data_IF_783353401194
#
_entry.id   IF_783353401194
#
_cell.length_a   1.000
_cell.length_b   1.000
_cell.length_c   1.000
_cell.angle_alpha   90.00
_cell.angle_beta   90.00
_cell.angle_gamma   90.00
#
_symmetry.space_group_name_H-M   'P 1'
#
loop_
_entity.id
_entity.type
_entity.pdbx_description
1 polymer ?
#
# COMPACT_ATOMS: atom_id res chain seq x y z
N UNK A 1 -18.00 -29.95 10.60
CA UNK A 1 -18.83 -28.64 10.03
C UNK A 1 -19.33 -29.46 8.51
N UNK A 2 -20.14 -30.06 9.07
CA UNK A 2 -20.96 -30.73 6.82
C UNK A 2 -20.77 -29.51 5.80
N UNK A 3 -20.45 -29.84 4.92
CA UNK A 3 -20.72 -28.68 3.91
C UNK A 3 -22.23 -28.59 3.32
N UNK A 4 -22.52 -27.46 3.46
CA UNK A 4 -24.43 -27.67 2.74
C UNK A 4 -24.36 -27.70 1.77
N UNK A 5 -25.56 -28.85 1.54
CA UNK A 5 -25.99 -28.81 0.17
C UNK A 5 -25.71 -28.19 -0.73
N UNK A 6 -26.02 -28.27 -2.12
CA UNK A 6 -25.45 -28.22 -3.21
C UNK A 6 -26.76 -26.86 -3.07
N UNK A 7 -28.39 -26.95 -2.70
CA UNK A 7 -29.35 -26.19 -3.42
C UNK A 7 -29.37 -24.91 -1.90
N UNK A 8 -28.83 -25.36 -0.97
CA UNK A 8 -28.47 -24.66 0.24
C UNK A 8 -27.14 -23.34 -0.16
N UNK A 9 -26.23 -23.76 -1.18
CA UNK A 9 -25.08 -23.36 -1.28
C UNK A 9 -25.77 -22.05 -2.32
N UNK A 10 -26.55 -22.70 -2.93
CA UNK A 10 -26.94 -21.73 -4.64
C UNK A 10 -27.60 -20.52 -3.73
N UNK A 11 -28.58 -20.89 -2.65
CA UNK A 11 -29.44 -20.47 -1.65
C UNK A 11 -28.35 -18.52 -0.82
N UNK A 12 -27.57 -19.28 -0.47
CA UNK A 12 -26.05 -18.11 -0.01
C UNK A 12 -25.96 -17.67 -1.04
N UNK A 13 -25.55 -18.26 -2.11
CA UNK A 13 -24.80 -17.24 -3.08
C UNK A 13 -25.70 -16.03 -3.31
N UNK A 14 -27.35 -16.02 -3.77
CA UNK A 14 -28.20 -15.61 -4.44
C UNK A 14 -28.05 -14.03 -3.13
N UNK A 15 -28.48 -14.61 -1.82
CA UNK A 15 -28.38 -13.88 -0.54
C UNK A 15 -27.14 -12.87 -0.97
N UNK A 16 -25.89 -13.31 -1.12
CA UNK A 16 -25.08 -12.63 -1.35
C UNK A 16 -24.68 -11.47 -1.82
N UNK A 17 -25.28 -12.11 -3.36
CA UNK A 17 -24.81 -11.33 -4.34
C UNK A 17 -26.15 -9.97 -4.03
N UNK A 18 -27.40 -9.97 -3.53
CA UNK A 18 -28.43 -9.30 -3.36
C UNK A 18 -27.92 -8.57 -2.46
N UNK A 19 -27.03 -8.78 -1.03
CA UNK A 19 -26.62 -8.26 -0.32
C UNK A 19 -25.25 -7.16 -0.46
N UNK A 20 -24.70 -7.60 -1.06
CA UNK A 20 -23.54 -7.18 -1.63
C UNK A 20 -23.96 -5.67 -2.62
N UNK A 21 -25.20 -5.57 -3.66
CA UNK A 21 -25.71 -5.25 -4.27
C UNK A 21 -26.39 -4.07 -3.55
N UNK A 22 -26.97 -4.27 -2.40
CA UNK A 22 -27.82 -3.02 -1.76
C UNK A 22 -26.61 -2.72 -1.01
N UNK A 23 -25.51 -3.04 -0.75
CA UNK A 23 -24.75 -2.31 0.42
C UNK A 23 -23.59 -1.65 -0.91
N UNK A 24 -23.60 -1.90 -1.95
CA UNK A 24 -23.17 -0.81 -2.96
C UNK A 24 -23.79 0.55 -3.32
N UNK A 25 -25.06 -0.06 -2.82
CA UNK A 25 -26.34 1.20 -3.46
C UNK A 25 -26.09 2.07 -2.05
N UNK A 26 -26.14 1.64 -0.88
CA UNK A 26 -25.76 2.39 0.11
C UNK A 26 -24.49 3.03 0.07
N UNK A 27 -23.33 2.81 0.12
CA UNK A 27 -22.41 2.78 0.13
C UNK A 27 -22.00 4.01 -1.59
N UNK A 28 -22.42 4.21 -2.57
CA UNK A 28 -23.23 5.19 -3.35
C UNK A 28 -23.90 6.28 -2.68
N UNK A 29 -24.71 5.93 -2.16
CA UNK A 29 -25.68 7.35 -1.74
C UNK A 29 -24.84 8.12 -0.80
N UNK A 30 -23.56 6.60 0.04
CA UNK A 30 -22.84 7.93 0.93
C UNK A 30 -21.76 8.71 0.84
N UNK A 31 -21.29 8.12 -0.95
CA UNK A 31 -20.11 8.60 -1.54
C UNK A 31 -21.22 10.37 -1.66
N UNK A 32 -22.28 10.46 -1.67
CA UNK A 32 -22.79 11.89 -2.24
C UNK A 32 -22.65 13.00 -0.55
N UNK A 33 -23.25 11.77 0.14
CA UNK A 33 -23.89 12.92 1.33
C UNK A 33 -22.26 13.51 2.28
N UNK A 34 -21.46 11.93 2.52
CA UNK A 34 -20.33 12.25 3.02
C UNK A 34 -19.47 13.44 3.01
N UNK A 35 -19.45 14.16 1.40
CA UNK A 35 -18.54 15.76 1.72
C UNK A 35 -19.42 16.14 2.49
N UNK A 36 -20.47 16.18 2.77
CA UNK A 36 -21.15 17.48 3.18
C UNK A 36 -20.83 17.35 5.10
N UNK A 37 -20.80 16.02 5.77
CA UNK A 37 -20.70 15.54 6.72
C UNK A 37 -19.02 16.22 7.28
N UNK A 38 -18.11 15.96 6.44
CA UNK A 38 -16.52 16.10 6.34
C UNK A 38 -16.10 17.62 6.86
N UNK A 39 -17.02 18.38 5.95
CA UNK A 39 -17.15 19.80 5.70
C UNK A 39 -16.78 20.69 7.14
N UNK A 40 -18.54 20.07 8.03
CA UNK A 40 -18.53 20.31 9.02
C UNK A 40 -17.51 20.16 9.93
N UNK A 41 -17.42 21.87 10.87
CA UNK A 41 -16.65 22.11 11.51
C UNK A 41 -15.38 21.75 11.25
N UNK A 42 -14.84 21.69 10.43
CA UNK A 42 -13.62 20.95 9.81
C UNK A 42 -12.66 21.49 10.24
N UNK A 43 -12.46 22.66 10.33
CA UNK A 43 -11.16 23.77 10.93
C UNK A 43 -11.12 23.53 12.97
N UNK A 44 -12.19 23.40 13.37
CA UNK A 44 -12.51 23.46 14.59
C UNK A 44 -11.97 21.92 15.07
N UNK A 45 -12.20 20.63 14.53
CA UNK A 45 -11.81 19.54 14.37
C UNK A 45 -10.78 19.35 14.27
N UNK A 46 -10.08 20.06 13.15
CA UNK A 46 -8.69 19.85 12.49
C UNK A 46 -7.76 20.53 13.83
N UNK A 47 -7.68 22.14 14.27
CA UNK A 47 -7.14 22.45 15.40
C UNK A 47 -7.22 21.56 15.97
N UNK A 48 -8.50 20.78 17.19
CA UNK A 48 -8.37 20.29 18.28
C UNK A 48 -7.34 18.90 18.01
N UNK A 49 -7.60 18.35 16.49
CA UNK A 49 -6.55 17.12 16.34
C UNK A 49 -5.22 17.46 16.64
N UNK A 50 -4.87 18.54 15.76
CA UNK A 50 -3.31 19.04 16.00
C UNK A 50 -3.15 19.53 17.08
N UNK A 51 -3.69 20.15 18.09
CA UNK A 51 -3.26 20.65 19.96
C UNK A 51 -3.30 19.04 20.78
N UNK A 52 -3.94 18.37 19.96
CA UNK A 52 -3.83 16.91 21.01
C UNK A 52 -2.80 16.17 20.49
N UNK A 53 -2.14 16.31 18.97
CA UNK A 53 -1.12 15.70 18.49
C UNK A 53 0.24 16.51 19.02
N UNK A 54 0.30 17.94 19.20
CA UNK A 54 1.02 18.46 19.94
C UNK A 54 1.48 18.30 21.69
N UNK A 55 0.15 17.98 22.14
CA UNK A 55 -0.07 17.95 23.51
C UNK A 55 0.48 16.07 23.55
N UNK A 56 0.73 14.77 22.75
CA UNK A 56 0.73 14.22 22.70
C UNK A 56 2.73 14.41 22.21
N UNK A 57 3.08 14.94 21.55
CA UNK A 57 4.88 15.20 21.05
C UNK A 57 5.10 15.66 22.05
N UNK A 58 4.82 16.67 22.92
CA UNK A 58 5.39 17.24 24.08
C UNK A 58 5.85 16.12 25.24
N UNK A 59 4.54 15.48 25.07
CA UNK A 59 4.53 14.40 26.37
C UNK A 59 5.49 13.32 26.23
N UNK A 60 5.52 13.10 24.74
CA UNK A 60 6.65 11.72 24.23
C UNK A 60 8.16 12.89 25.04
N UNK A 61 8.41 13.76 24.55
CA UNK A 61 9.54 14.43 24.51
C UNK A 61 9.70 14.51 25.97
N UNK A 62 8.87 14.51 27.17
CA UNK A 62 9.20 14.45 28.46
C UNK A 62 9.43 13.33 28.72
N UNK A 63 8.93 12.56 28.11
CA UNK A 63 9.16 10.79 29.04
C UNK A 63 10.84 10.58 28.34
N UNK A 64 10.95 10.65 26.77
CA UNK A 64 12.45 10.62 26.61
C UNK A 64 13.20 11.26 27.64
N UNK A 65 13.34 12.57 27.41
CA UNK A 65 14.00 13.41 28.92
C UNK A 65 14.11 12.56 30.35
N UNK A 66 12.90 12.58 30.56
CA UNK A 66 12.69 11.69 31.69
C UNK A 66 13.68 10.05 31.96
N UNK A 67 12.80 9.39 30.97
CA UNK A 67 14.16 8.33 30.96
C UNK A 67 15.74 8.09 31.23
N UNK A 68 15.98 9.51 30.40
CA UNK A 68 17.37 9.93 29.99
C UNK A 68 17.86 10.25 31.30
N UNK A 69 17.20 11.17 32.37
CA UNK A 69 17.70 11.62 33.52
C UNK A 69 17.80 10.46 34.71
N UNK A 70 16.35 9.68 34.82
CA UNK A 70 16.82 8.64 35.33
C UNK A 70 17.58 7.89 35.33
N UNK A 71 18.18 7.46 33.77
CA UNK A 71 19.23 6.76 33.77
C UNK A 71 20.60 7.29 33.96
N UNK A 72 20.30 9.00 33.86
CA UNK A 72 21.84 9.24 34.55
C UNK A 72 22.33 9.57 35.96
N UNK A 73 20.93 9.60 36.61
CA UNK A 73 20.75 9.35 37.87
C UNK A 73 20.97 8.01 38.81
N UNK A 74 20.69 7.14 37.69
CA UNK A 74 21.71 5.81 38.44
C UNK A 74 23.26 5.54 38.84
N UNK A 75 23.60 6.32 38.09
CA UNK A 75 25.46 6.71 38.50
C UNK A 75 25.35 7.37 39.77
N UNK A 76 24.26 8.52 40.29
CA UNK A 76 24.37 9.45 41.55
C UNK A 76 25.28 8.79 42.60
N UNK A 77 26.04 9.09 43.56
CA UNK A 77 26.56 8.56 44.51
C UNK A 77 27.01 7.08 44.52
N UNK A 78 27.48 6.60 43.12
CA UNK A 78 27.76 5.39 42.70
C UNK A 78 29.35 5.58 42.98
N UNK A 79 30.05 4.74 44.27
CA UNK A 79 31.29 4.52 44.21
C UNK A 79 32.23 4.65 42.69
N UNK A 80 33.46 5.27 42.21
CA UNK A 80 33.37 4.55 40.59
C UNK A 80 34.51 3.88 41.00
N UNK A 81 34.73 3.01 39.96
CA UNK A 81 35.88 2.04 40.19
C UNK A 81 37.35 3.29 39.85
N UNK A 82 38.07 1.80 40.31
CA UNK A 82 38.97 2.76 40.61
C UNK A 82 40.26 2.78 38.85
N UNK A 83 39.95 1.78 38.32
CA UNK A 83 40.26 1.83 36.75
C UNK A 83 39.05 2.29 35.82
N UNK A 84 39.44 3.08 34.59
CA UNK A 84 38.18 3.11 33.71
C UNK A 84 37.31 2.26 33.25
N UNK A 85 38.30 1.43 32.95
CA UNK A 85 37.88 -0.14 31.88
C UNK A 85 36.20 -0.18 33.08
N UNK A 86 36.44 -0.48 34.39
CA UNK A 86 35.63 -0.65 35.24
C UNK A 86 34.17 -0.52 35.31
N UNK A 87 33.93 0.65 34.39
CA UNK A 87 32.33 1.45 34.18
C UNK A 87 31.48 0.47 32.83
N UNK A 88 32.48 0.16 32.03
CA UNK A 88 32.16 -0.61 30.83
C UNK A 88 31.05 -1.69 31.05
N UNK A 89 31.34 -2.65 32.47
CA UNK A 89 30.48 -4.02 32.78
C UNK A 89 28.89 -3.36 33.39
N UNK A 90 28.72 -1.76 33.81
CA UNK A 90 28.39 -1.11 34.42
C UNK A 90 27.18 -0.58 33.39
N UNK A 91 28.01 -0.07 32.49
CA UNK A 91 26.98 0.27 30.98
C UNK A 91 26.53 -0.64 30.18
N UNK A 92 27.25 -1.91 30.11
CA UNK A 92 26.68 -2.84 29.85
C UNK A 92 25.25 -3.24 30.64
N UNK A 93 25.51 -3.57 31.66
CA UNK A 93 24.25 -4.13 32.72
C UNK A 93 22.87 -3.42 32.73
N UNK A 94 22.96 -1.62 32.23
CA UNK A 94 21.85 -0.69 32.29
C UNK A 94 20.70 -0.96 31.29
N UNK A 95 20.82 -2.14 30.35
CA UNK A 95 19.79 -2.13 30.19
C UNK A 95 19.72 -0.76 28.61
N UNK A 96 20.62 0.02 28.28
CA UNK A 96 21.13 0.53 27.01
C UNK A 96 20.45 0.15 25.56
N UNK A 97 19.31 0.71 25.00
CA UNK A 97 19.11 0.59 23.49
C UNK A 97 20.31 0.84 22.66
N UNK A 98 21.28 0.40 22.40
CA UNK A 98 22.48 0.74 22.00
C UNK A 98 22.39 1.02 20.47
N UNK A 99 21.58 1.31 19.82
CA UNK A 99 21.17 1.88 18.62
C UNK A 99 20.78 3.23 18.83
N UNK A 100 20.04 3.38 20.06
CA UNK A 100 19.50 4.80 19.67
C UNK A 100 19.85 5.29 21.21
N UNK A 101 20.80 4.95 22.05
CA UNK A 101 21.14 5.02 23.24
C UNK A 101 22.42 4.99 23.70
N UNK A 102 23.28 6.01 24.31
CA UNK A 102 24.32 5.41 24.74
C UNK A 102 24.95 6.09 25.99
N UNK A 103 26.10 5.69 26.43
CA UNK A 103 26.71 6.34 27.71
C UNK A 103 28.26 6.45 27.62
N UNK A 104 29.07 7.72 28.25
CA UNK A 104 30.37 7.74 28.04
C UNK A 104 30.81 8.08 29.23
N UNK A 105 31.84 7.56 29.68
CA UNK A 105 32.37 8.30 30.20
C UNK A 105 33.77 9.39 29.68
N UNK A 106 33.71 10.69 30.54
CA UNK A 106 35.00 11.24 30.07
C UNK A 106 35.29 12.43 31.03
N UNK A 107 36.50 12.91 30.40
CA UNK A 107 38.01 13.46 31.51
C UNK A 107 37.01 14.69 31.39
N UNK A 108 38.11 15.94 32.20
CA UNK A 108 37.41 17.47 32.15
C UNK A 108 37.34 18.20 30.99
N UNK A 109 38.14 18.11 29.71
CA UNK A 109 37.69 17.87 28.70
C UNK A 109 37.23 17.84 27.78
N UNK A 110 36.42 16.81 27.61
CA UNK A 110 35.28 16.36 26.95
C UNK A 110 35.73 14.55 26.41
N UNK A 111 36.66 14.23 25.85
CA UNK A 111 37.29 13.40 25.58
C UNK A 111 36.84 12.07 26.41
N UNK A 112 36.73 11.10 25.36
CA UNK A 112 36.03 9.87 25.99
C UNK A 112 36.71 8.76 25.91
N UNK A 113 36.40 8.59 27.31
CA UNK A 113 37.76 7.31 27.93
C UNK A 113 37.24 6.16 27.74
N UNK A 114 35.54 5.77 28.32
CA UNK A 114 34.70 4.58 27.83
C UNK A 114 33.44 4.39 27.50
N UNK A 115 33.11 4.12 26.97
CA UNK A 115 31.85 4.07 26.06
C UNK A 115 30.96 2.74 25.89
N UNK A 116 29.53 2.87 25.78
CA UNK A 116 28.87 1.61 25.70
C UNK A 116 27.47 2.54 24.60
N UNK A 117 27.04 1.82 23.84
CA UNK A 117 25.90 2.62 22.85
C UNK A 117 26.44 3.33 21.65
N UNK A 118 25.27 4.25 21.50
CA UNK A 118 25.30 5.27 20.65
C UNK A 118 25.72 6.38 20.96
N UNK A 119 27.51 6.80 21.25
CA UNK A 119 28.16 7.93 21.47
C UNK A 119 28.31 9.13 20.89
N UNK A 120 28.57 10.14 21.19
CA UNK A 120 29.23 11.08 20.19
C UNK A 120 30.02 11.40 20.76
N UNK A 121 31.17 12.12 20.22
CA UNK A 121 32.43 12.39 20.85
C UNK A 121 32.38 13.96 21.51
N UNK A 122 32.66 14.30 22.40
CA UNK A 122 31.93 15.70 22.76
C UNK A 122 33.12 16.36 22.75
N UNK A 123 34.30 16.32 22.84
CA UNK A 123 35.37 16.98 22.63
C UNK A 123 35.74 17.56 21.09
N UNK A 124 35.33 17.02 20.31
CA UNK A 124 35.32 17.07 19.30
C UNK A 124 34.61 17.74 18.14
N UNK A 125 32.91 18.13 19.60
CA UNK A 125 31.85 18.56 18.46
C UNK A 125 31.30 19.95 19.54
N UNK A 126 32.14 19.95 20.79
CA UNK A 126 31.75 20.86 21.68
C UNK A 126 33.07 21.77 21.85
N UNK A 127 33.01 23.01 21.54
CA UNK A 127 34.42 23.67 22.36
C UNK A 127 34.59 23.94 24.13
N UNK A 128 35.86 24.07 24.27
CA UNK A 128 35.79 23.95 25.86
C UNK A 128 35.05 24.55 26.31
N UNK A 129 34.74 26.00 25.93
CA UNK A 129 34.03 27.17 26.89
C UNK A 129 32.56 26.76 26.60
N UNK A 130 32.06 26.59 25.36
CA UNK A 130 30.82 25.87 25.53
C UNK A 130 30.45 24.61 26.51
N UNK A 131 31.62 23.47 26.83
CA UNK A 131 31.48 22.76 27.60
C UNK A 131 31.55 22.56 28.86
N UNK A 132 31.97 23.83 29.45
CA UNK A 132 32.37 24.11 30.51
C UNK A 132 30.66 25.09 31.31
N UNK A 133 30.43 25.84 30.08
CA UNK A 133 29.26 26.30 30.12
C UNK A 133 27.76 25.02 30.50
N UNK A 134 28.10 24.84 29.32
CA UNK A 134 27.11 23.23 29.91
C UNK A 134 27.08 22.16 31.34
N UNK A 135 28.16 21.89 31.28
CA UNK A 135 28.40 21.66 32.94
C UNK A 135 27.84 22.40 33.96
N UNK A 136 27.97 24.05 34.01
CA UNK A 136 28.01 24.81 34.68
C UNK A 136 26.45 25.09 34.91
N UNK A 137 25.76 25.19 33.63
CA UNK A 137 24.29 25.07 33.40
C UNK A 137 23.71 23.80 34.18
N UNK A 138 24.08 22.43 33.80
CA UNK A 138 23.53 21.39 33.78
C UNK A 138 22.13 21.14 33.29
N UNK A 139 21.82 19.92 33.22
CA UNK A 139 20.09 19.72 32.11
C UNK A 139 20.89 18.82 31.05
N UNK A 140 19.54 19.13 30.41
CA UNK A 140 19.67 18.39 28.75
C UNK A 140 19.55 19.23 27.79
N UNK A 141 20.90 18.79 26.79
CA UNK A 141 21.26 19.68 25.74
C UNK A 141 21.04 18.87 24.50
N UNK A 142 20.66 19.81 23.10
CA UNK A 142 20.95 19.27 21.91
C UNK A 142 21.96 19.36 21.61
N UNK A 143 22.66 18.56 20.41
CA UNK A 143 24.08 18.35 19.68
C UNK A 143 23.48 17.68 18.64
N UNK A 144 23.64 18.30 17.19
CA UNK A 144 23.56 18.31 16.28
C UNK A 144 24.62 17.54 15.29
N UNK A 145 24.74 16.04 14.72
CA UNK A 145 26.11 16.04 13.73
C UNK A 145 25.55 15.10 12.52
N UNK A 146 25.99 15.94 11.94
CA UNK A 146 25.33 15.53 10.48
C UNK A 146 24.07 15.30 10.10
N UNK A 147 23.67 13.96 10.19
CA UNK A 147 22.35 13.33 9.69
C UNK A 147 21.51 13.36 11.32
N UNK A 148 22.06 13.39 12.39
CA UNK A 148 21.62 12.53 13.61
C UNK A 148 21.90 14.15 14.51
N UNK A 149 20.34 13.98 15.20
CA UNK A 149 20.48 14.95 16.10
C UNK A 149 20.49 13.97 17.78
N UNK A 150 20.97 14.57 18.74
CA UNK A 150 21.25 13.86 20.28
C UNK A 150 21.03 15.09 20.90
N UNK A 151 19.99 14.20 21.99
CA UNK A 151 19.91 14.71 23.53
C UNK A 151 20.51 14.39 24.21
N UNK A 152 21.67 15.06 25.30
CA UNK A 152 22.76 14.67 25.76
C UNK A 152 22.32 15.61 27.29
N UNK A 153 22.80 14.57 28.07
CA UNK A 153 22.79 14.97 29.38
C UNK A 153 24.72 14.63 30.11
N UNK A 154 25.01 15.57 30.85
CA UNK A 154 26.73 15.34 31.54
C UNK A 154 25.93 15.62 33.42
N UNK A 155 26.68 14.69 33.77
CA UNK A 155 26.61 14.12 35.17
C UNK A 155 27.91 14.12 36.07
N UNK A 156 28.54 15.10 37.08
CA UNK A 156 29.91 14.68 37.46
C UNK A 156 30.17 13.46 38.07
N UNK A 157 30.95 12.50 37.90
CA UNK A 157 31.26 11.63 38.39
C UNK A 157 31.84 11.81 40.24
N UNK A 158 31.72 11.04 41.22
CA UNK A 158 31.96 11.51 42.77
C UNK A 158 34.07 11.86 42.28
N UNK A 159 34.61 12.54 43.11
CA UNK A 159 35.66 13.55 42.81
C UNK A 159 36.22 14.11 41.67
N UNK A 160 34.89 14.86 40.80
CA UNK A 160 34.71 15.89 40.43
C UNK A 160 35.81 16.29 38.99
N UNK A 161 37.16 15.21 38.80
CA UNK A 161 37.38 15.62 37.25
C UNK A 161 36.82 14.50 36.31
N UNK A 162 36.19 13.62 36.33
CA UNK A 162 34.91 12.47 35.81
C UNK A 162 33.79 13.44 35.23
N UNK A 163 33.01 12.87 34.45
CA UNK A 163 31.74 13.29 34.01
C UNK A 163 31.53 11.98 32.85
N UNK A 164 30.25 12.06 33.65
CA UNK A 164 29.05 10.59 32.68
C UNK A 164 28.50 11.48 31.77
N UNK A 165 28.23 11.35 30.20
CA UNK A 165 27.77 11.77 28.99
C UNK A 165 26.66 10.61 29.07
N UNK A 166 25.54 10.89 28.78
CA UNK A 166 24.35 10.33 28.58
C UNK A 166 23.87 10.61 27.24
N UNK A 167 23.68 9.94 26.33
CA UNK A 167 23.24 10.29 25.35
C UNK A 167 22.03 9.53 24.60
N UNK A 168 20.53 10.05 24.24
CA UNK A 168 19.38 9.31 23.45
C UNK A 168 19.42 9.93 22.08
N UNK A 169 19.63 9.39 20.82
CA UNK A 169 18.92 9.86 19.33
C UNK A 169 17.61 10.07 19.32
N UNK A 170 17.79 11.58 19.07
CA UNK A 170 16.29 11.91 19.11
C UNK A 170 15.99 11.88 17.27
N UNK A 171 16.84 11.79 16.09
CA UNK A 171 16.64 11.68 14.94
C UNK A 171 17.84 11.52 14.19
N UNK A 172 17.50 10.53 12.97
CA UNK A 172 18.75 10.46 11.90
C UNK A 172 17.46 10.59 10.93
N UNK A 173 18.13 11.94 9.84
CA UNK A 173 17.75 12.19 8.91
C UNK A 173 18.26 11.87 7.64
N UNK A 174 19.12 10.94 6.97
CA UNK A 174 19.83 10.80 5.88
C UNK A 174 19.51 11.03 4.85
N UNK A 175 20.09 11.93 4.47
CA UNK A 175 20.51 12.14 2.81
C UNK A 175 20.01 11.79 1.57
N UNK A 176 20.46 10.13 1.83
CA UNK A 176 20.13 9.28 1.28
C UNK A 176 19.55 7.95 1.68
N UNK A 177 18.38 7.38 1.58
CA UNK A 177 17.87 6.25 1.91
C UNK A 177 18.05 5.10 1.15
N UNK A 178 17.86 3.81 2.12
CA UNK A 178 17.72 2.66 1.38
C UNK A 178 17.11 1.33 1.95
N UNK A 179 17.37 0.65 1.61
CA UNK A 179 16.69 -0.69 2.32
C UNK A 179 17.71 -0.74 4.06
N UNK A 180 18.63 -0.38 4.37
CA UNK A 180 19.32 -0.58 5.02
C UNK A 180 19.56 1.18 5.76
N UNK A 181 19.84 1.83 5.29
CA UNK A 181 19.50 3.13 5.94
C UNK A 181 17.54 3.77 6.44
N UNK A 182 17.54 3.65 7.16
CA UNK A 182 16.55 4.13 7.46
C UNK A 182 15.75 5.46 8.46
N UNK A 183 15.37 6.25 8.13
CA UNK A 183 15.13 7.53 9.09
C UNK A 183 14.16 6.87 10.66
N UNK A 184 14.98 7.62 11.57
CA UNK A 184 14.66 7.79 12.73
C UNK A 184 14.37 8.88 13.55
N UNK A 185 12.79 8.99 14.08
CA UNK A 185 12.62 9.91 14.70
C UNK A 185 11.51 9.41 16.32
N UNK A 186 12.11 9.77 17.33
CA UNK A 186 11.76 9.12 18.58
C UNK A 186 10.76 10.13 19.01
N UNK A 187 10.37 11.38 18.25
CA UNK A 187 9.24 12.30 18.58
C UNK A 187 7.84 11.95 17.48
N UNK A 188 8.29 11.61 16.40
CA UNK A 188 7.41 11.59 15.49
C UNK A 188 6.65 10.19 14.98
N UNK A 189 5.37 9.72 14.94
CA UNK A 189 5.21 8.96 14.17
C UNK A 189 5.81 8.41 12.52
N UNK A 190 6.91 8.27 11.98
CA UNK A 190 7.65 8.09 10.80
C UNK A 190 6.81 7.89 9.47
N UNK A 191 6.98 9.52 8.91
CA UNK A 191 6.44 9.59 7.32
C UNK A 191 4.49 9.89 7.37
N UNK A 192 4.56 10.94 8.30
CA UNK A 192 3.25 11.48 7.51
C UNK A 192 3.89 13.06 7.29
N UNK A 193 3.19 12.97 5.76
CA UNK A 193 2.70 14.51 5.10
C UNK A 193 2.22 15.69 6.30
N UNK A 194 2.62 16.55 6.53
CA UNK A 194 2.27 17.77 7.65
C UNK A 194 3.04 17.18 8.70
N UNK A 195 4.28 16.95 9.45
CA UNK A 195 5.01 17.04 10.86
C UNK A 195 6.30 16.67 10.68
N UNK A 196 6.39 18.28 11.01
CA UNK A 196 8.04 18.57 11.09
C UNK A 196 8.58 19.01 12.18
N UNK A 197 9.77 18.80 12.67
CA UNK A 197 10.70 19.18 13.41
C UNK A 197 11.67 19.78 13.39
N UNK A 198 12.17 21.15 13.44
CA UNK A 198 12.96 21.20 13.62
C UNK A 198 13.72 21.36 14.92
N UNK A 199 14.95 20.74 14.71
CA UNK A 199 15.95 20.66 16.16
C UNK A 199 17.09 21.91 16.35
N UNK A 200 17.01 22.40 17.17
CA UNK A 200 17.92 23.49 17.93
C UNK A 200 19.27 23.16 18.65
N UNK A 201 20.20 23.34 18.03
CA UNK A 201 21.86 22.96 18.39
C UNK A 201 21.72 23.86 20.04
N UNK A 202 22.70 23.79 20.85
CA UNK A 202 22.92 24.30 21.66
C UNK A 202 23.24 25.78 21.60
N UNK A 203 24.44 25.35 20.11
CA UNK A 203 25.12 26.67 19.68
C UNK A 203 24.01 27.97 19.04
N UNK A 204 23.00 27.61 18.63
CA UNK A 204 22.20 28.13 18.31
C UNK A 204 21.24 29.08 18.75
N UNK A 205 20.91 30.25 18.69
CA UNK A 205 20.25 31.21 19.61
C UNK A 205 18.94 31.36 19.33
N UNK A 206 17.85 31.20 20.03
CA UNK A 206 16.70 30.63 19.99
C UNK A 206 15.77 32.04 20.82
N UNK A 207 16.52 32.56 20.86
CA UNK A 207 15.56 34.11 21.70
C UNK A 207 14.63 34.87 20.88
N UNK A 208 14.92 34.49 19.98
CA UNK A 208 13.66 35.27 18.83
C UNK A 208 12.56 34.18 18.53
N UNK A 209 12.62 33.01 18.94
CA UNK A 209 11.86 32.30 18.96
C UNK A 209 11.34 32.09 20.50
N UNK A 210 11.64 32.24 21.49
CA UNK A 210 11.20 32.23 23.07
C UNK A 210 10.35 33.84 23.18
N UNK A 211 10.66 34.82 22.36
CA UNK A 211 9.57 36.28 22.51
C UNK A 211 8.88 35.75 21.48
N UNK A 212 8.78 35.02 20.41
CA UNK A 212 7.69 35.02 19.52
C UNK A 212 6.69 34.40 20.26
N UNK A 213 7.01 32.69 20.31
CA UNK A 213 6.29 31.90 21.58
C UNK A 213 5.34 32.34 23.03
N UNK A 214 6.43 33.23 23.77
CA UNK A 214 5.64 33.78 25.19
C UNK A 214 4.60 34.62 24.58
N UNK A 215 4.34 35.45 23.33
CA UNK A 215 3.70 36.02 22.71
C UNK A 215 2.43 35.43 22.46
N UNK A 216 2.55 34.31 22.15
CA UNK A 216 1.44 33.18 21.47
C UNK A 216 1.05 31.99 22.84
N UNK A 217 1.51 32.17 23.96
CA UNK A 217 1.36 31.09 25.09
C UNK A 217 1.59 29.83 24.55
N UNK A 218 3.26 29.71 23.70
CA UNK A 218 3.37 28.33 22.99
C UNK A 218 2.64 27.73 22.46
N UNK A 219 1.67 28.91 21.17
CA UNK A 219 1.12 27.75 20.51
C UNK A 219 0.69 29.04 19.21
N UNK A 220 1.29 28.57 18.19
CA UNK A 220 1.21 29.82 16.69
C UNK A 220 0.22 29.10 16.15
N UNK A 221 -1.34 29.36 16.11
CA UNK A 221 -2.43 28.93 14.73
C UNK A 221 -1.96 29.38 13.87
N UNK A 222 -1.42 28.82 12.54
CA UNK A 222 -1.07 29.89 11.08
C UNK A 222 -2.54 29.90 10.64
N UNK A 223 -2.86 30.98 9.86
CA UNK A 223 -3.76 31.81 9.12
C UNK A 223 -3.44 30.89 7.72
N UNK A 224 -4.73 29.95 7.22
CA UNK A 224 -4.75 29.52 5.84
C UNK A 224 -4.23 30.71 4.85
N UNK A 225 -3.32 30.41 3.89
CA UNK A 225 -3.66 31.09 2.91
C UNK A 225 -5.42 31.25 2.02
N UNK A 226 -6.04 30.17 2.16
CA UNK A 226 -7.35 29.64 1.41
C UNK A 226 -8.26 29.23 2.17
N UNK A 227 -9.02 29.31 2.15
CA UNK A 227 -10.65 28.24 3.08
C UNK A 227 -10.61 26.84 3.18
N UNK A 228 -9.81 26.72 2.30
CA UNK A 228 -9.94 25.04 2.33
C UNK A 228 -8.52 24.74 2.47
N UNK A 229 -7.23 25.33 2.96
CA UNK A 229 -5.80 25.00 3.18
C UNK A 229 -6.03 24.62 4.63
N UNK A 230 -4.49 23.36 4.38
CA UNK A 230 -4.09 23.25 6.18
C UNK A 230 -3.84 24.33 7.18
N UNK A 231 -4.86 24.37 8.17
CA UNK A 231 -4.00 25.20 9.32
C UNK A 231 -2.50 24.71 9.33
N UNK A 232 -1.52 25.36 9.89
CA UNK A 232 -0.50 24.83 10.49
C UNK A 232 -0.90 25.10 11.86
N UNK A 233 -0.34 24.12 12.64
CA UNK A 233 -0.18 24.66 14.26
C UNK A 233 1.57 24.21 14.79
N UNK A 234 2.14 25.95 14.82
CA UNK A 234 3.41 25.67 15.43
C UNK A 234 3.87 25.73 16.60
N UNK A 235 4.65 24.75 17.39
CA UNK A 235 5.15 25.09 18.70
C UNK A 235 6.35 24.52 19.39
N UNK A 236 6.70 25.46 20.22
CA UNK A 236 7.74 25.06 20.78
C UNK A 236 8.01 23.39 21.61
N UNK A 237 9.16 23.11 21.42
CA UNK A 237 9.59 21.74 22.60
C UNK A 237 10.77 22.59 23.04
N UNK A 238 9.96 21.94 24.51
CA UNK A 238 10.91 22.41 25.73
C UNK A 238 12.28 21.26 26.39
N UNK A 239 12.94 21.51 27.14
CA UNK A 239 13.68 20.45 27.89
C UNK A 239 12.91 20.85 29.24
N UNK A 240 13.90 20.25 30.37
CA UNK A 240 13.22 20.27 31.86
C UNK A 240 13.40 21.86 32.09
N UNK A 241 14.45 22.29 32.01
CA UNK A 241 14.51 23.41 32.75
C UNK A 241 13.65 24.80 31.66
N UNK A 242 13.03 24.19 30.95
CA UNK A 242 12.10 25.02 29.90
C UNK A 242 12.64 25.94 28.78
N UNK A 243 14.14 25.38 28.40
CA UNK A 243 14.64 26.01 27.06
C UNK A 243 14.09 25.46 25.71
N UNK A 244 13.72 26.33 24.71
CA UNK A 244 13.49 25.47 23.70
C UNK A 244 14.29 24.62 22.90
N UNK A 245 14.46 23.74 22.85
CA UNK A 245 15.39 22.66 22.25
C UNK A 245 14.80 22.21 20.74
N UNK A 246 13.51 22.36 20.42
CA UNK A 246 12.94 22.20 19.13
C UNK A 246 11.85 22.78 18.81
N UNK A 247 11.32 22.91 17.50
CA UNK A 247 10.20 23.82 17.45
C UNK A 247 9.58 22.67 16.03
N UNK A 248 8.18 22.72 16.50
CA UNK A 248 7.52 21.32 15.55
C UNK A 248 6.50 22.29 14.96
N UNK A 249 6.17 22.26 13.18
CA UNK A 249 4.85 22.39 12.57
C UNK A 249 4.41 21.25 12.54
N UNK A 250 2.94 21.37 12.72
CA UNK A 250 1.77 20.24 12.55
C UNK A 250 0.73 21.08 11.39
N UNK A 251 0.87 20.50 9.70
CA UNK A 251 -0.38 20.55 9.33
C UNK A 251 -1.03 19.21 9.37
N UNK A 252 -2.73 19.89 8.82
CA UNK A 252 -3.62 19.09 8.80
C UNK A 252 -3.69 18.43 7.14
N UNK A 253 -3.99 17.36 6.90
CA UNK A 253 -4.90 17.62 5.25
C UNK A 253 -5.46 18.46 4.64
N UNK A 254 -5.63 19.15 4.24
CA UNK A 254 -6.43 20.23 3.79
C UNK A 254 -7.74 19.53 3.57
N UNK A 255 -9.18 20.38 3.45
CA UNK A 255 -10.76 19.51 3.02
C UNK A 255 -10.85 19.02 2.02
N UNK A 256 -10.10 19.58 0.94
CA UNK A 256 -10.21 18.93 -0.39
C UNK A 256 -9.56 17.58 -0.41
N UNK A 257 -8.09 17.34 -0.06
CA UNK A 257 -7.51 16.22 -0.04
C UNK A 257 -8.11 15.21 0.94
N UNK A 258 -8.72 15.56 2.18
CA UNK A 258 -9.71 14.21 2.88
C UNK A 258 -10.83 14.52 2.10
N UNK A 259 -11.67 15.03 1.87
CA UNK A 259 -13.02 14.79 0.84
C UNK A 259 -12.36 13.53 -0.47
N UNK A 260 -11.70 14.20 -0.80
CA UNK A 260 -10.84 13.39 -2.06
C UNK A 260 -10.69 11.72 -2.23
N UNK A 261 -9.61 11.88 -0.52
CA UNK A 261 -9.08 10.39 -0.43
C UNK A 261 -10.60 10.04 0.45
N UNK A 262 -11.41 10.68 1.02
CA UNK A 262 -12.60 9.70 1.48
C UNK A 262 -14.05 9.26 0.21
N UNK A 263 -13.71 9.99 -0.31
CA UNK A 263 -14.20 9.67 -2.15
C UNK A 263 -13.82 8.40 -2.57
N UNK A 264 -12.70 8.22 -2.65
CA UNK A 264 -11.55 7.60 -2.97
C UNK A 264 -11.84 6.10 -2.46
N UNK A 265 -11.61 6.00 -1.32
CA UNK A 265 -11.57 4.93 -0.27
C UNK A 265 -13.41 4.41 -0.26
N UNK A 266 -14.55 5.46 -0.64
CA UNK A 266 -15.82 4.82 -0.67
C UNK A 266 -15.84 4.36 -2.17
N UNK A 267 -15.26 4.75 -3.03
CA UNK A 267 -15.26 4.37 -4.80
C UNK A 267 -14.41 2.76 -4.82
N UNK A 268 -13.55 2.68 -3.81
CA UNK A 268 -12.69 1.12 -3.77
C UNK A 268 -13.57 0.40 -3.18
N UNK A 269 -14.10 0.79 -1.84
CA UNK A 269 -15.14 -0.30 -1.32
C UNK A 269 -16.21 -0.64 -2.64
N UNK A 270 -17.29 0.51 -3.22
CA UNK A 270 -18.11 0.37 -4.15
C UNK A 270 -17.72 -0.60 -5.29
N UNK A 271 -16.57 -0.48 -5.69
CA UNK A 271 -16.08 -1.55 -6.46
C UNK A 271 -15.51 -3.11 -6.21
N UNK A 272 -15.28 -2.94 -5.26
CA UNK A 272 -15.60 -4.42 -4.35
C UNK A 272 -16.45 -5.41 -3.88
N UNK A 273 -17.02 -4.16 -3.85
CA UNK A 273 -18.83 -4.36 -3.43
C UNK A 273 -19.33 -5.30 -4.86
N UNK A 274 -19.35 -4.18 -6.28
CA UNK A 274 -19.59 -4.60 -7.35
C UNK A 274 -19.12 -5.81 -7.81
N UNK A 275 -17.47 -5.88 -7.67
CA UNK A 275 -16.93 -7.56 -7.85
C UNK A 275 -17.39 -8.07 -7.13
N UNK A 276 -17.66 -8.58 -5.72
CA UNK A 276 -18.30 -9.66 -5.06
C UNK A 276 -19.60 -9.76 -5.59
N UNK A 277 -20.38 -8.65 -6.01
CA UNK A 277 -22.08 -9.07 -6.63
C UNK A 277 -21.89 -10.18 -7.60
N UNK A 278 -20.68 -9.33 -8.95
CA UNK A 278 -21.00 -9.93 -9.91
C UNK A 278 -20.18 -11.47 -10.05
N UNK A 279 -19.41 -11.37 -8.40
CA UNK A 279 -18.93 -13.41 -8.80
C UNK A 279 -20.00 -13.63 -7.88
N UNK A 280 -20.54 -13.28 -6.87
CA UNK A 280 -21.55 -14.01 -6.31
C UNK A 280 -22.78 -14.51 -7.79
N UNK A 281 -23.10 -13.55 -8.19
CA UNK A 281 -23.95 -13.86 -9.27
C UNK A 281 -23.75 -14.87 -10.32
N UNK A 282 -22.52 -14.56 -10.70
CA UNK A 282 -21.37 -16.00 -11.28
C UNK A 282 -21.67 -17.15 -10.75
N UNK A 283 -21.65 -16.85 -9.44
CA UNK A 283 -21.67 -18.48 -8.95
C UNK A 283 -22.76 -18.82 -8.93
N UNK A 284 -23.88 -18.19 -9.21
CA UNK A 284 -25.73 -18.84 -9.15
C UNK A 284 -25.80 -19.23 -10.29
N UNK A 285 -25.54 -18.17 -11.53
CA UNK A 285 -26.11 -18.73 -12.82
C UNK A 285 -24.77 -20.06 -12.73
N UNK A 286 -23.68 -19.84 -12.66
CA UNK A 286 -23.05 -21.24 -13.34
C UNK A 286 -22.92 -22.67 -12.16
N UNK A 287 -23.47 -22.15 -11.11
CA UNK A 287 -23.56 -23.25 -10.26
C UNK A 287 -24.86 -24.22 -10.78
N UNK A 288 -25.61 -23.90 -11.36
CA UNK A 288 -27.26 -24.34 -11.60
C UNK A 288 -26.67 -25.78 -12.60
N UNK A 289 -27.43 -27.06 -12.33
CA UNK A 289 -27.44 -28.22 -12.79
C UNK A 289 -27.93 -28.25 -13.84
N UNK A 290 -29.12 -27.65 -14.57
CA UNK A 290 -28.97 -27.33 -15.79
C UNK A 290 -27.93 -26.30 -16.71
N UNK A 291 -27.74 -25.80 -16.47
CA UNK A 291 -26.42 -25.03 -16.85
C UNK A 291 -25.35 -25.46 -16.82
N UNK A 292 -24.75 -26.45 -16.05
CA UNK A 292 -23.74 -27.95 -16.17
C UNK A 292 -24.36 -28.57 -17.03
N UNK A 293 -25.11 -28.82 -17.65
CA UNK A 293 -25.56 -30.15 -18.22
C UNK A 293 -25.71 -29.78 -19.47
N UNK A 294 -25.64 -28.13 -19.60
CA UNK A 294 -25.54 -27.72 -21.15
C UNK A 294 -26.91 -27.10 -21.71
N UNK A 295 -27.97 -27.07 -20.78
CA UNK A 295 -29.44 -26.96 -21.27
C UNK A 295 -29.88 -25.43 -21.17
N UNK A 296 -29.06 -24.88 -20.54
CA UNK A 296 -29.77 -23.66 -20.06
C UNK A 296 -29.05 -22.71 -20.80
N UNK A 297 -28.68 -22.02 -22.10
CA UNK A 297 -28.38 -21.06 -22.67
C UNK A 297 -28.23 -19.92 -21.70
N UNK A 298 -29.77 -19.28 -21.52
CA UNK A 298 -29.46 -17.82 -20.90
C UNK A 298 -28.87 -18.02 -19.57
N UNK A 299 -28.96 -18.97 -18.55
CA UNK A 299 -27.56 -18.94 -17.49
C UNK A 299 -26.46 -18.41 -18.18
N UNK A 300 -25.92 -18.99 -19.08
CA UNK A 300 -24.88 -19.10 -20.10
C UNK A 300 -24.62 -17.24 -20.51
N UNK A 301 -25.59 -17.09 -21.20
CA UNK A 301 -25.68 -15.41 -21.45
C UNK A 301 -25.22 -14.87 -20.50
N UNK A 302 -26.07 -14.64 -19.63
CA UNK A 302 -26.38 -14.05 -18.24
C UNK A 302 -24.93 -14.14 -17.40
N UNK A 303 -23.91 -15.39 -17.03
CA UNK A 303 -23.13 -15.34 -16.42
C UNK A 303 -21.71 -14.97 -17.80
N UNK A 304 -22.10 -14.63 -18.84
CA UNK A 304 -21.30 -13.81 -19.69
C UNK A 304 -21.62 -12.52 -19.64
N UNK A 305 -22.24 -11.82 -19.40
CA UNK A 305 -22.99 -10.18 -19.21
C UNK A 305 -22.15 -9.82 -17.94
N UNK A 306 -22.02 -10.91 -17.22
CA UNK A 306 -22.32 -11.09 -14.86
C UNK A 306 -20.52 -10.70 -15.47
N UNK A 307 -19.47 -11.69 -16.06
CA UNK A 307 -17.87 -11.32 -16.35
C UNK A 307 -17.52 -10.36 -17.00
N UNK A 308 -18.08 -9.87 -18.15
CA UNK A 308 -18.03 -8.64 -18.43
C UNK A 308 -18.61 -7.31 -17.41
N UNK A 309 -19.64 -7.36 -17.00
CA UNK A 309 -19.57 -6.33 -16.12
C UNK A 309 -18.86 -6.41 -15.04
N UNK A 310 -18.59 -7.47 -14.67
CA UNK A 310 -17.54 -7.44 -13.37
C UNK A 310 -15.92 -6.90 -13.82
N UNK A 311 -15.41 -7.57 -15.21
CA UNK A 311 -14.43 -6.81 -15.95
C UNK A 311 -14.59 -5.40 -16.11
N UNK A 312 -15.46 -4.44 -16.53
CA UNK A 312 -16.05 -2.87 -16.62
C UNK A 312 -15.67 -2.27 -15.63
N UNK A 313 -16.63 -2.98 -14.11
CA UNK A 313 -16.42 -2.46 -12.35
C UNK A 313 -15.29 -2.58 -12.01
N UNK A 314 -14.01 -3.41 -12.73
CA UNK A 314 -12.62 -2.88 -11.78
C UNK A 314 -11.64 -2.44 -13.10
N UNK A 315 -11.78 -1.81 -14.38
CA UNK A 315 -10.69 -1.14 -14.62
C UNK A 315 -10.77 0.65 -14.05
N UNK A 316 -11.89 1.04 -13.72
CA UNK A 316 -11.44 2.21 -12.34
C UNK A 316 -10.47 2.31 -11.51
N UNK A 317 -10.13 1.09 -10.99
CA UNK A 317 -9.26 0.34 -9.46
C UNK A 317 -7.60 0.90 -9.88
N UNK A 318 -7.21 0.60 -11.38
CA UNK A 318 -6.06 1.15 -11.26
C UNK A 318 -5.60 2.70 -12.10
N UNK A 319 -6.64 3.46 -11.45
CA UNK A 319 -6.72 4.75 -11.46
C UNK A 319 -7.38 5.19 -10.04
N UNK A 320 -6.80 4.83 -9.09
CA UNK A 320 -7.30 5.37 -8.02
C UNK A 320 -5.83 5.10 -7.39
N UNK A 321 -5.24 6.48 -6.83
CA UNK A 321 -4.15 7.13 -6.32
C UNK A 321 -3.42 5.84 -5.13
N UNK A 322 -4.19 5.49 -4.06
CA UNK A 322 -3.99 3.76 -3.33
C UNK A 322 -3.30 3.17 -3.88
N UNK A 323 -4.53 2.42 -5.25
CA UNK A 323 -4.34 1.07 -5.47
C UNK A 323 -2.88 1.32 -6.88
N UNK A 324 -3.14 2.78 -7.54
CA UNK A 324 -1.72 2.77 -8.29
C UNK A 324 -0.17 2.82 -7.31
N UNK A 325 -0.35 3.09 -6.04
CA UNK A 325 1.02 2.87 -5.57
C UNK A 325 1.30 1.42 -5.35
N UNK A 326 0.55 0.50 -5.98
CA UNK A 326 1.24 -1.01 -5.74
C UNK A 326 1.50 -1.19 -6.75
N UNK A 327 2.53 -2.01 -6.81
CA UNK A 327 3.42 -2.93 -7.92
C UNK A 327 2.65 -3.60 -9.05
N UNK A 328 1.18 -4.06 -8.53
CA UNK A 328 0.63 -4.75 -9.07
C UNK A 328 -0.20 -4.01 -9.98
N UNK A 329 -0.43 -3.05 -9.80
CA UNK A 329 -1.26 -2.24 -10.87
C UNK A 329 -0.80 -0.97 -11.37
N UNK A 330 0.67 -0.69 -11.00
CA UNK A 330 1.70 0.36 -11.71
C UNK A 330 1.84 -0.03 -13.21
N UNK A 331 1.50 1.18 -14.05
CA UNK A 331 1.97 0.71 -15.84
C UNK A 331 3.03 0.63 -15.77
N UNK A 332 4.06 1.39 -15.27
CA UNK A 332 5.38 1.15 -15.55
C UNK A 332 6.15 -0.38 -15.26
N UNK A 333 5.47 -1.30 -14.90
CA UNK A 333 6.28 -2.88 -14.16
C UNK A 333 5.53 -3.26 -15.82
N UNK A 334 4.31 -3.59 -15.80
CA UNK A 334 4.52 -4.08 -16.74
C UNK A 334 3.03 -3.69 -17.30
N UNK A 335 2.70 -3.37 -18.67
CA UNK A 335 1.45 -3.15 -19.41
C UNK A 335 1.46 -2.29 -20.63
N UNK A 336 0.37 -2.17 -21.79
CA UNK A 336 0.59 -2.33 -22.81
C UNK A 336 -0.98 -1.38 -23.09
N UNK A 337 -0.74 -0.68 -24.22
CA UNK A 337 -2.44 0.35 -24.58
C UNK A 337 -3.12 -1.08 -25.35
N UNK A 338 -4.52 -1.14 -24.86
CA UNK A 338 -5.45 -2.03 -25.53
C UNK A 338 -6.96 -1.37 -25.11
N UNK A 339 -7.72 -2.09 -26.03
CA UNK A 339 -9.02 -1.37 -26.38
C UNK A 339 -9.68 -1.12 -24.47
N UNK A 340 -10.01 0.24 -24.67
CA UNK A 340 -10.60 0.50 -23.20
C UNK A 340 -9.42 0.08 -22.14
N UNK A 341 -8.49 0.17 -22.13
CA UNK A 341 -7.26 0.27 -20.69
C UNK A 341 -7.68 -1.55 -20.18
N UNK A 342 -7.68 -2.22 -21.20
CA UNK A 342 -7.93 -3.79 -20.58
C UNK A 342 -6.63 -4.60 -19.77
N UNK A 343 -5.32 -4.01 -20.60
CA UNK A 343 -4.21 -4.26 -20.14
C UNK A 343 -2.58 -3.63 -19.58
N UNK A 344 -2.97 -2.38 -19.00
CA UNK A 344 -2.79 -1.11 -18.52
C UNK A 344 -1.72 -2.04 -17.32
N UNK A 345 -1.93 -2.48 -16.87
CA UNK A 345 -1.12 -3.23 -15.61
C UNK A 345 -1.21 -4.41 -15.46
N UNK A 346 -0.22 -5.30 -14.88
CA UNK A 346 -0.09 -6.71 -14.33
C UNK A 346 -1.38 -7.33 -13.95
N UNK A 347 -1.75 -6.64 -12.84
CA UNK A 347 -3.39 -7.10 -12.21
C UNK A 347 -4.80 -6.74 -13.88
N UNK A 348 -4.58 -5.91 -14.60
CA UNK A 348 -5.42 -5.63 -15.87
C UNK A 348 -5.27 -7.05 -16.71
N UNK A 349 -3.97 -7.31 -17.08
CA UNK A 349 -3.58 -8.74 -17.79
C UNK A 349 -4.71 -9.75 -17.33
N UNK A 350 -3.89 -9.97 -16.07
CA UNK A 350 -4.71 -10.94 -15.25
C UNK A 350 -6.26 -11.47 -14.98
N UNK A 351 -6.62 -9.87 -14.95
CA UNK A 351 -8.16 -10.08 -14.29
C UNK A 351 -8.73 -10.24 -16.14
N UNK A 352 -8.12 -9.52 -17.13
CA UNK A 352 -8.88 -9.83 -18.91
C UNK A 352 -8.48 -11.40 -19.20
N UNK A 353 -7.39 -11.81 -18.86
CA UNK A 353 -7.24 -13.35 -18.64
C UNK A 353 -8.39 -14.10 -18.06
N UNK A 354 -8.81 -13.55 -16.67
CA UNK A 354 -9.60 -14.44 -16.22
C UNK A 354 -11.05 -14.38 -16.94
N UNK A 355 -11.21 -13.47 -16.86
CA UNK A 355 -12.76 -12.88 -18.04
C UNK A 355 -12.91 -13.68 -19.23
N UNK A 356 -11.66 -13.62 -20.40
CA UNK A 356 -11.33 -14.53 -21.37
C UNK A 356 -11.72 -15.89 -20.85
N UNK A 357 -11.03 -16.87 -20.21
CA UNK A 357 -11.03 -17.89 -19.86
C UNK A 357 -12.15 -18.25 -19.28
N UNK A 358 -13.06 -17.58 -18.31
CA UNK A 358 -14.55 -17.77 -17.91
C UNK A 358 -15.34 -18.00 -19.40
N UNK A 359 -15.07 -16.53 -20.62
CA UNK A 359 -16.29 -16.62 -21.38
C UNK A 359 -16.00 -18.50 -21.90
N UNK A 360 -14.70 -18.22 -22.23
CA UNK A 360 -14.38 -19.45 -23.01
C UNK A 360 -14.95 -21.42 -22.26
N UNK A 361 -15.02 -21.19 -21.16
CA UNK A 361 -15.65 -21.76 -20.19
C UNK A 361 -16.80 -22.20 -20.25
N UNK A 362 -17.40 -20.72 -20.22
CA UNK A 362 -19.21 -20.97 -20.55
C UNK A 362 -19.63 -21.01 -21.77
N UNK A 363 -18.96 -21.03 -22.91
CA UNK A 363 -19.09 -21.29 -24.30
C UNK A 363 -18.88 -22.77 -23.86
N UNK A 364 -17.86 -23.57 -23.79
CA UNK A 364 -17.78 -25.00 -23.85
C UNK A 364 -18.66 -25.86 -23.06
N UNK A 365 -19.02 -25.65 -22.09
CA UNK A 365 -20.60 -26.21 -21.15
C UNK A 365 -21.67 -25.71 -22.03
N UNK A 366 -21.96 -24.93 -22.66
CA UNK A 366 -23.13 -24.60 -23.43
C UNK A 366 -22.73 -25.53 -24.66
N UNK A 367 -21.87 -25.82 -25.10
CA UNK A 367 -21.60 -26.91 -26.44
C UNK A 367 -22.15 -28.25 -26.17
N UNK A 368 -22.29 -28.20 -24.47
CA UNK A 368 -21.97 -29.87 -24.47
C UNK A 368 -23.43 -30.26 -24.72
N UNK A 369 -24.81 -29.60 -24.30
CA UNK A 369 -25.99 -30.10 -24.47
C UNK A 369 -26.54 -30.35 -25.88
N UNK A 370 -25.94 -29.41 -26.90
CA UNK A 370 -25.99 -29.71 -28.56
C UNK A 370 -25.38 -31.03 -29.53
N UNK A 371 -24.76 -32.06 -27.73
CA UNK A 371 -24.56 -33.57 -28.29
C UNK A 371 -25.46 -34.67 -28.34
N UNK A 372 -26.64 -33.74 -28.01
CA UNK A 372 -28.11 -34.76 -27.93
C UNK A 372 -27.92 -35.84 -29.11
N UNK A 373 -28.05 -37.34 -28.61
CA UNK A 373 -28.06 -38.45 -29.14
C UNK A 373 -28.63 -38.76 -30.55
N UNK A 374 -27.14 -39.01 -31.52
CA UNK A 374 -27.32 -40.10 -32.36
C UNK A 374 -28.73 -39.72 -33.27
N UNK A 375 -27.96 -38.98 -34.59
CA UNK A 375 -28.53 -39.24 -35.86
C UNK A 375 -27.56 -39.54 -36.70
N UNK A 376 -27.67 -40.97 -37.12
CA UNK A 376 -26.74 -41.60 -38.15
C UNK A 376 -26.53 -40.31 -39.14
N UNK A 377 -25.14 -40.38 -39.92
CA UNK A 377 -24.79 -39.45 -40.77
C UNK A 377 -25.70 -40.05 -42.13
N UNK A 378 -26.74 -39.02 -42.73
CA UNK A 378 -27.30 -39.18 -43.91
C UNK A 378 -25.92 -38.73 -44.98
N UNK A 379 -25.45 -39.80 -45.55
CA UNK A 379 -24.36 -40.07 -46.44
C UNK A 379 -25.13 -39.11 -47.70
N UNK A 380 -24.48 -38.52 -48.08
CA UNK A 380 -25.19 -37.28 -49.74
C UNK A 380 -25.13 -35.91 -49.51
N UNK A 381 -24.21 -35.31 -48.58
CA UNK A 381 -23.73 -34.09 -48.92
C UNK A 381 -22.42 -33.63 -49.66
N UNK A 382 -22.56 -32.56 -50.50
CA UNK A 382 -21.36 -31.98 -51.33
C UNK A 382 -20.12 -31.96 -50.60
N UNK A 383 -19.20 -32.33 -50.74
CA UNK A 383 -18.04 -31.80 -50.50
C UNK A 383 -17.46 -30.49 -50.04
N UNK A 384 -18.29 -29.44 -51.16
CA UNK A 384 -17.99 -28.36 -50.90
C UNK A 384 -19.19 -27.49 -49.90
N UNK A 385 -20.31 -28.22 -49.44
CA UNK A 385 -20.90 -27.69 -48.32
C UNK A 385 -20.04 -28.18 -47.01
N UNK A 386 -19.38 -29.35 -47.12
CA UNK A 386 -18.50 -29.68 -45.64
C UNK A 386 -17.45 -28.44 -45.82
N UNK A 387 -16.71 -28.41 -46.86
CA UNK A 387 -15.22 -27.29 -46.55
C UNK A 387 -16.03 -26.32 -46.34
N UNK A 388 -17.50 -25.60 -46.83
CA UNK A 388 -17.81 -24.29 -46.06
C UNK A 388 -17.96 -24.04 -44.87
N UNK A 389 -18.05 -25.30 -44.08
CA UNK A 389 -18.76 -25.41 -42.97
C UNK A 389 -17.13 -25.29 -41.67
N UNK A 390 -16.44 -25.79 -42.41
CA UNK A 390 -14.83 -25.88 -41.51
C UNK A 390 -13.96 -24.90 -41.82
N UNK A 391 -14.20 -23.41 -42.36
CA UNK A 391 -13.90 -22.42 -42.34
C UNK A 391 -14.30 -21.39 -40.99
N UNK A 392 -15.33 -21.43 -40.93
CA UNK A 392 -15.24 -20.95 -39.38
C UNK A 392 -14.27 -21.19 -38.41
N UNK A 393 -14.52 -22.61 -38.06
CA UNK A 393 -13.69 -23.21 -37.08
C UNK A 393 -12.13 -23.30 -37.70
N UNK A 394 -11.36 -23.29 -38.58
CA UNK A 394 -10.38 -22.57 -39.28
C UNK A 394 -10.10 -21.02 -38.73
N UNK A 395 -10.81 -20.71 -39.03
CA UNK A 395 -10.49 -19.09 -39.05
C UNK A 395 -10.30 -18.66 -37.63
N UNK A 396 -11.43 -19.10 -36.60
CA UNK A 396 -11.13 -19.29 -35.00
C UNK A 396 -9.95 -19.99 -34.62
N UNK A 397 -9.55 -20.50 -34.85
CA UNK A 397 -8.33 -21.31 -34.90
C UNK A 397 -6.80 -20.78 -34.87
N UNK A 398 -7.25 -20.67 -36.31
CA UNK A 398 -5.78 -19.10 -36.43
C UNK A 398 -5.59 -17.73 -36.31
N UNK A 399 -7.17 -17.33 -35.69
CA UNK A 399 -7.21 -16.46 -34.82
C UNK A 399 -6.62 -16.47 -33.58
N UNK A 400 -7.16 -17.46 -32.62
CA UNK A 400 -6.59 -18.05 -31.49
C UNK A 400 -5.12 -18.08 -31.49
N UNK A 401 -4.78 -18.82 -32.47
CA UNK A 401 -3.27 -18.92 -32.01
C UNK A 401 -2.09 -18.09 -32.27
N UNK A 402 -2.94 -16.65 -33.67
CA UNK A 402 -2.29 -14.97 -33.91
C UNK A 402 -2.32 -14.35 -32.64
N UNK A 403 -3.95 -14.28 -31.84
CA UNK A 403 -3.97 -13.43 -30.46
C UNK A 403 -3.19 -13.82 -29.38
N UNK A 404 -3.14 -15.56 -28.98
CA UNK A 404 -2.08 -16.19 -28.02
C UNK A 404 -0.40 -15.06 -28.67
N UNK A 405 0.13 -15.71 -30.16
CA UNK A 405 1.38 -14.92 -30.37
C UNK A 405 1.61 -13.64 -30.01
N UNK A 406 0.28 -12.77 -30.25
CA UNK A 406 0.52 -11.03 -30.25
C UNK A 406 0.40 -10.77 -28.75
N UNK A 407 -0.46 -11.49 -27.90
CA UNK A 407 -0.13 -11.38 -26.59
C UNK A 407 0.58 -10.96 -25.64
N UNK A 408 1.13 -12.64 -26.10
CA UNK A 408 2.90 -13.06 -25.53
C UNK A 408 3.74 -12.47 -25.78
N UNK A 409 3.50 -11.31 -27.11
CA UNK A 409 4.79 -10.65 -27.53
C UNK A 409 4.93 -9.49 -27.21
N UNK A 410 3.57 -8.74 -26.87
CA UNK A 410 3.51 -7.49 -26.15
C UNK A 410 3.46 -7.59 -24.93
N UNK A 411 3.54 -8.77 -24.22
CA UNK A 411 3.30 -8.76 -22.68
C UNK A 411 4.71 -9.14 -22.22
N UNK A 412 5.38 -9.70 -22.98
CA UNK A 412 7.07 -9.88 -22.86
C UNK A 412 7.68 -8.15 -23.52
N UNK A 413 7.59 -7.44 -24.26
CA UNK A 413 7.80 -6.80 -25.15
C UNK A 413 7.83 -5.68 -23.77
N UNK A 414 6.32 -5.29 -23.43
CA UNK A 414 6.50 -4.28 -22.30
C UNK A 414 6.18 -4.31 -21.06
N UNK A 415 7.09 -5.22 -20.42
CA UNK A 415 7.71 -5.82 -19.21
C UNK A 415 8.84 -5.44 -18.88
N UNK A 416 9.33 -4.78 -17.80
CA UNK A 416 10.65 -4.38 -16.81
C UNK A 416 10.32 -5.87 -16.15
N UNK A 417 9.91 -6.97 -15.60
CA UNK A 417 10.54 -7.28 -15.09
C UNK A 417 10.94 -8.95 -16.10
N UNK A 418 11.75 -9.86 -15.40
CA UNK A 418 12.21 -11.04 -15.74
C UNK A 418 11.46 -11.87 -15.29
N UNK A 419 10.65 -12.17 -16.62
CA UNK A 419 9.47 -13.95 -16.59
C UNK A 419 10.12 -15.04 -16.03
N UNK A 420 11.48 -14.88 -16.40
CA UNK A 420 12.15 -16.30 -16.22
C UNK A 420 12.42 -16.70 -14.65
N UNK A 421 12.27 -15.50 -14.07
CA UNK A 421 13.18 -15.54 -12.75
C UNK A 421 11.31 -15.94 -11.60
N UNK A 422 12.13 -16.94 -11.07
CA UNK A 422 10.92 -17.64 -9.81
C UNK A 422 11.28 -16.59 -8.36
N UNK A 423 10.50 -15.53 -7.99
CA UNK A 423 10.47 -14.85 -6.79
C UNK A 423 9.11 -14.65 -6.77
N UNK A 424 8.40 -14.44 -5.13
CA UNK A 424 6.98 -14.34 -4.95
C UNK A 424 6.28 -13.07 -5.07
N UNK A 425 7.23 -11.87 -6.28
CA UNK A 425 6.59 -10.78 -6.55
C UNK A 425 5.07 -10.93 -6.61
N UNK A 426 4.40 -9.89 -6.36
CA UNK A 426 2.95 -9.98 -6.52
C UNK A 426 2.91 -9.45 -8.16
N UNK A 427 3.29 -8.98 -8.23
CA UNK A 427 3.08 -8.40 -10.23
C UNK A 427 3.43 -9.54 -10.91
N UNK A 428 4.92 -10.04 -10.51
CA UNK A 428 5.34 -10.99 -11.78
C UNK A 428 4.11 -12.45 -11.60
N UNK A 429 4.12 -12.78 -10.64
CA UNK A 429 2.88 -13.59 -10.25
C UNK A 429 1.95 -13.55 -10.79
N UNK A 430 0.94 -12.53 -10.55
CA UNK A 430 0.01 -11.81 -11.54
C UNK A 430 0.08 -12.21 -13.06
N UNK A 431 1.68 -11.41 -13.52
CA UNK A 431 1.89 -11.89 -15.25
C UNK A 431 1.86 -13.62 -15.49
N UNK A 432 2.57 -13.78 -14.67
CA UNK A 432 2.74 -15.39 -15.13
C UNK A 432 1.25 -16.17 -15.14
N UNK A 433 0.67 -15.98 -13.89
CA UNK A 433 -0.97 -16.94 -13.81
C UNK A 433 -1.52 -16.21 -14.61
N UNK A 434 -1.51 -14.96 -15.33
CA UNK A 434 -2.44 -14.45 -16.31
C UNK A 434 -2.25 -14.68 -17.63
N UNK A 435 -0.89 -15.03 -18.38
CA UNK A 435 -0.33 -15.59 -19.46
C UNK A 435 -0.77 -17.29 -19.78
N UNK A 436 -0.60 -18.09 -18.22
CA UNK A 436 -1.37 -19.32 -18.34
C UNK A 436 -2.78 -19.66 -18.11
N UNK A 437 -3.61 -18.56 -17.50
CA UNK A 437 -4.68 -18.78 -17.60
C UNK A 437 -5.25 -18.04 -19.20
N UNK A 438 -4.90 -16.96 -19.75
CA UNK A 438 -4.60 -16.91 -21.06
C UNK A 438 -4.42 -17.97 -22.03
N UNK A 439 -3.66 -19.16 -22.00
CA UNK A 439 -3.38 -20.00 -22.90
C UNK A 439 -4.40 -21.01 -22.74
N UNK A 440 -4.51 -21.65 -21.09
CA UNK A 440 -5.83 -22.08 -21.04
C UNK A 440 -6.71 -22.01 -21.71
N UNK A 441 -7.50 -20.45 -21.61
CA UNK A 441 -8.33 -20.05 -22.56
C UNK A 441 -8.39 -20.57 -24.13
N UNK A 442 -7.35 -20.10 -24.61
CA UNK A 442 -7.06 -20.52 -25.65
C UNK A 442 -7.13 -21.89 -26.30
N UNK A 443 -6.62 -22.88 -25.90
CA UNK A 443 -6.85 -23.98 -25.33
C UNK A 443 -8.03 -24.73 -25.50
N UNK A 444 -8.71 -23.76 -24.40
CA UNK A 444 -9.95 -24.48 -24.11
C UNK A 444 -10.95 -24.14 -25.71
N UNK A 445 -10.25 -22.84 -26.17
CA UNK A 445 -11.19 -22.40 -27.60
C UNK A 445 -10.65 -23.12 -28.64
N UNK A 446 -9.58 -23.64 -28.85
CA UNK A 446 -9.14 -24.49 -29.95
C UNK A 446 -9.92 -26.21 -30.08
N UNK A 447 -9.84 -26.66 -28.60
CA UNK A 447 -10.53 -27.82 -28.40
C UNK A 447 -11.77 -27.81 -28.85
N UNK A 448 -12.38 -26.35 -28.80
CA UNK A 448 -13.79 -26.34 -28.66
C UNK A 448 -14.00 -26.08 -30.22
N UNK A 449 -13.55 -25.42 -30.87
CA UNK A 449 -13.34 -25.09 -32.98
C UNK A 449 -13.07 -26.74 -33.04
N UNK A 450 -12.31 -27.86 -32.88
CA UNK A 450 -12.05 -29.01 -33.14
C UNK A 450 -13.46 -29.75 -32.50
N UNK A 451 -13.96 -29.69 -31.82
CA UNK A 451 -15.17 -30.36 -31.37
C UNK A 451 -16.44 -30.14 -32.48
N UNK A 452 -16.39 -28.90 -32.84
CA UNK A 452 -17.40 -28.78 -33.72
C UNK A 452 -16.59 -29.09 -35.07
N UNK A 453 -15.57 -29.02 -35.47
CA UNK A 453 -15.26 -29.75 -37.07
C UNK A 453 -15.75 -31.09 -36.84
N UNK A 454 -15.22 -31.80 -35.75
CA UNK A 454 -15.61 -33.01 -35.94
C UNK A 454 -17.08 -33.68 -35.77
N UNK A 455 -18.25 -32.48 -35.54
CA UNK A 455 -19.27 -32.76 -35.50
C UNK A 455 -20.31 -32.84 -36.90
N UNK A 456 -21.20 -34.10 -37.30
CA UNK A 456 -22.07 -33.27 -38.80
C UNK A 456 -23.32 -32.57 -38.52
N UNK A 457 -22.83 -31.77 -39.41
CA UNK A 457 -22.81 -30.47 -40.22
C UNK A 457 -24.73 -30.17 -39.72
N UNK A 458 -25.28 -30.06 -38.43
CA UNK A 458 -26.61 -29.31 -38.40
C UNK A 458 -26.67 -28.77 -36.83
N UNK A 459 -26.55 -27.66 -36.80
CA UNK A 459 -27.22 -26.27 -36.90
C UNK A 459 -26.32 -25.20 -36.60
N UNK A 460 -26.60 -23.73 -37.25
CA UNK A 460 -25.00 -22.63 -37.18
C UNK A 460 -25.62 -21.83 -36.36
N UNK A 461 -26.17 -21.72 -35.75
CA UNK A 461 -26.36 -20.95 -34.57
C UNK A 461 -25.28 -20.94 -33.68
N UNK A 462 -24.35 -21.84 -33.24
CA UNK A 462 -23.28 -21.60 -32.35
C UNK A 462 -22.28 -21.22 -33.03
N UNK A 463 -22.02 -21.86 -34.07
CA UNK A 463 -20.96 -21.01 -35.09
C UNK A 463 -20.84 -19.75 -35.35
N UNK A 464 -22.01 -18.66 -35.21
CA UNK A 464 -22.49 -17.54 -35.40
C UNK A 464 -21.76 -16.75 -34.35
N UNK A 465 -22.11 -17.02 -33.16
CA UNK A 465 -22.10 -16.97 -31.70
C UNK A 465 -20.15 -17.38 -31.99
N UNK A 466 -19.72 -17.87 -32.10
CA UNK A 466 -18.20 -18.58 -31.99
C UNK A 466 -17.34 -17.27 -32.85
N UNK A 467 -17.92 -17.26 -33.73
CA UNK A 467 -17.41 -16.22 -34.94
C UNK A 467 -17.13 -14.79 -34.40
N UNK A 468 -18.25 -14.43 -33.66
CA UNK A 468 -18.96 -13.26 -32.67
C UNK A 468 -17.63 -12.82 -32.11
N UNK A 469 -18.00 -13.86 -30.99
CA UNK A 469 -16.79 -14.11 -29.84
C UNK A 469 -14.92 -14.50 -30.58
N UNK A 470 -14.72 -15.02 -31.76
CA UNK A 470 -13.57 -14.85 -32.39
C UNK A 470 -13.31 -13.53 -32.91
N UNK A 471 -14.24 -12.52 -33.45
CA UNK A 471 -14.03 -11.46 -33.70
C UNK A 471 -14.04 -10.20 -32.95
N UNK A 472 -14.90 -10.79 -31.36
CA UNK A 472 -14.39 -9.64 -30.13
C UNK A 472 -13.04 -9.66 -29.62
N UNK A 473 -12.52 -11.30 -29.52
CA UNK A 473 -11.36 -11.28 -28.68
C UNK A 473 -10.31 -10.60 -29.80
N UNK A 474 -10.11 -10.94 -31.22
CA UNK A 474 -9.28 -10.17 -31.93
C UNK A 474 -9.41 -8.60 -31.96
N UNK A 475 -10.63 -7.72 -31.91
CA UNK A 475 -10.87 -6.90 -31.66
C UNK A 475 -10.24 -6.08 -30.26
N UNK A 476 -9.98 -6.86 -29.48
CA UNK A 476 -9.85 -6.50 -27.96
C UNK A 476 -8.57 -6.59 -27.74
N UNK A 477 -7.47 -7.56 -28.88
CA UNK A 477 -6.01 -7.40 -28.89
C UNK A 477 -5.36 -5.87 -30.04
N UNK A 478 -5.66 -5.36 -30.43
CA UNK A 478 -5.91 -4.46 -31.51
C UNK A 478 -5.89 -2.70 -30.43
#
# INVERSE_FOLDING_TARGET
MTAPGPATARRWTAVAAAAALLLALVVGALSVVLPGFLSRDYDAKSLASLRAQAARTRQRLAAVSARLETRAARFDGLVPPADPGGFFPLFRSSGLEAANEGVALTNGDGFVEVWFGNVLSLSDQIEREDFERLKAAGGSFLVRNKASVYLAVLRPVAGGERLLAHFTRLAFIPRVQSAHIREYHALAPGGRAGFDIDYWDFREDVDGFERFFARHKDEFAGQPRQTNEARPLFFPLRNEKGHIIATATLASPSLTSRVTAAREDLRLILFLLLAAACGAGLAFFWSGPAFRAGRDVFAGLAGAVLLAGLRVSLLPLGRLARVQSMRLFDPAVAGFDSWAGLTRSPADILLTALAVFGLACGLAVMTKATGGRGARPRDGRSTALTALAHLPALALAAGAAFVLEEAVRLTVFNSNLSLLRWDFDAARTALQLGLLVFLAAVLLALGLALRLLLRPARRVLPSVLAIALAAAAGAAAG
#
